data_IF_440511571908
#
_entry.id   IF_440511571908
#
_cell.length_a   1.000
_cell.length_b   1.000
_cell.length_c   1.000
_cell.angle_alpha   90.00
_cell.angle_beta   90.00
_cell.angle_gamma   90.00
#
_symmetry.space_group_name_H-M   'P 1'
#
loop_
_entity.id
_entity.type
_entity.pdbx_description
1 polymer ?
#
# COMPACT_ATOMS: atom_id res chain seq x y z
N UNK A 1 -6.09 25.44 11.75
CA UNK A 1 -6.24 23.74 10.94
C UNK A 1 -5.19 23.45 11.63
N UNK A 2 -4.90 22.47 12.46
CA UNK A 2 -4.06 21.66 13.47
C UNK A 2 -3.04 21.09 12.38
N UNK A 3 -1.82 21.12 12.21
CA UNK A 3 -1.33 20.44 11.11
C UNK A 3 -1.17 19.08 11.32
N UNK A 4 -1.95 18.06 11.11
CA UNK A 4 -2.13 16.44 11.24
C UNK A 4 -0.69 15.56 10.45
N UNK A 5 0.00 15.70 11.16
CA UNK A 5 1.38 14.79 10.46
C UNK A 5 1.25 13.42 10.20
N UNK A 6 0.83 13.10 9.31
CA UNK A 6 0.52 11.38 8.76
C UNK A 6 2.09 10.72 9.01
N UNK A 7 1.99 9.51 9.39
CA UNK A 7 3.29 9.01 9.89
C UNK A 7 3.69 8.94 7.89
N UNK A 8 5.07 9.13 8.24
CA UNK A 8 6.22 8.98 6.56
C UNK A 8 7.54 7.97 6.89
N UNK A 9 7.71 7.73 5.62
CA UNK A 9 8.44 6.71 5.18
C UNK A 9 9.58 6.64 3.73
N UNK A 10 10.46 6.30 3.76
CA UNK A 10 11.05 6.10 2.82
C UNK A 10 10.92 5.09 1.73
N UNK A 11 9.77 4.25 2.04
CA UNK A 11 8.89 3.31 1.56
C UNK A 11 7.40 3.79 0.78
N UNK A 12 7.35 4.99 1.40
CA UNK A 12 6.19 5.62 1.42
C UNK A 12 6.00 6.53 0.39
N UNK A 13 6.56 6.25 -0.49
CA UNK A 13 7.26 6.78 -2.05
C UNK A 13 5.83 6.78 -2.95
N UNK A 14 4.24 6.83 -2.63
CA UNK A 14 3.10 7.26 -3.20
C UNK A 14 3.07 8.97 -3.17
N UNK A 15 3.01 9.81 -4.30
CA UNK A 15 2.56 10.97 -4.33
C UNK A 15 3.74 11.83 -3.48
N UNK A 16 4.74 12.14 -4.46
CA UNK A 16 5.83 13.16 -4.11
C UNK A 16 4.74 14.95 -4.58
N UNK A 17 3.55 14.42 -5.45
CA UNK A 17 3.02 15.29 -5.74
C UNK A 17 1.64 15.70 -4.86
N UNK A 18 0.93 14.75 -3.72
CA UNK A 18 0.00 15.39 -3.39
C UNK A 18 -0.51 15.69 -2.12
N UNK A 19 1.22 14.67 -1.30
CA UNK A 19 1.10 14.91 0.05
C UNK A 19 1.95 13.96 1.05
N UNK A 20 3.05 14.32 1.67
CA UNK A 20 4.01 13.56 2.69
C UNK A 20 2.89 12.79 3.38
N UNK A 21 3.12 11.53 3.56
CA UNK A 21 2.54 10.37 4.31
C UNK A 21 2.21 9.21 3.48
N UNK A 22 2.40 7.87 4.54
CA UNK A 22 1.94 6.45 4.51
C UNK A 22 0.40 6.63 3.65
N UNK A 23 0.53 7.04 2.63
CA UNK A 23 -1.57 7.08 2.22
C UNK A 23 -2.30 5.70 2.05
N UNK A 24 -2.75 5.29 3.26
CA UNK A 24 -3.52 4.36 3.21
C UNK A 24 -4.88 4.50 3.90
N UNK A 25 -5.62 3.37 3.91
CA UNK A 25 -6.04 2.26 2.57
C UNK A 25 -5.82 3.23 1.43
N UNK A 26 -5.74 2.19 0.17
CA UNK A 26 -6.07 2.80 -1.06
C UNK A 26 -5.79 1.41 -2.03
N UNK A 27 -6.89 1.76 -2.95
CA UNK A 27 -7.95 0.75 -3.73
C UNK A 27 -6.99 0.38 -4.92
N UNK A 28 -6.33 -0.69 -5.19
CA UNK A 28 -5.64 -0.92 -5.88
C UNK A 28 -5.82 -2.46 -6.80
N UNK A 29 -4.27 -3.18 -7.34
CA UNK A 29 -4.51 -4.34 -8.26
C UNK A 29 -3.84 -4.83 -7.09
N UNK A 30 -4.01 -6.54 -7.27
CA UNK A 30 -3.51 -7.55 -6.72
C UNK A 30 -1.86 -7.55 -7.38
N UNK A 31 -0.82 -7.57 -6.27
CA UNK A 31 0.34 -8.01 -6.83
C UNK A 31 0.62 -8.62 -8.79
N UNK A 32 0.95 -7.69 -9.45
CA UNK A 32 0.91 -8.14 -10.84
C UNK A 32 2.34 -7.61 -11.63
N UNK A 33 2.10 -8.39 -12.99
CA UNK A 33 3.28 -7.71 -13.80
C UNK A 33 2.37 -7.27 -15.18
N UNK A 34 2.89 -5.85 -15.63
CA UNK A 34 2.49 -5.69 -17.01
C UNK A 34 2.93 -6.49 -17.78
N UNK A 35 2.28 -6.75 -18.74
CA UNK A 35 2.99 -7.85 -19.69
C UNK A 35 2.67 -7.03 -21.69
N UNK A 36 3.47 -7.53 -22.65
CA UNK A 36 3.06 -6.63 -24.43
C UNK A 36 1.94 -7.72 -23.93
N UNK A 37 0.95 -7.56 -25.45
CA UNK A 37 1.33 -6.19 -25.30
C UNK A 37 0.88 -5.29 -24.23
N UNK A 38 0.27 -3.73 -24.97
CA UNK A 38 -0.16 -2.81 -24.27
C UNK A 38 -1.48 -2.95 -23.70
N UNK A 39 -1.90 -3.01 -22.37
CA UNK A 39 -3.00 -3.55 -21.40
C UNK A 39 -3.28 -4.79 -21.07
N UNK A 40 -1.92 -5.85 -21.37
CA UNK A 40 -1.43 -6.43 -20.75
C UNK A 40 -1.44 -6.75 -19.14
N UNK A 41 -1.73 -7.41 -18.05
CA UNK A 41 -1.51 -7.59 -17.02
C UNK A 41 -1.90 -8.79 -16.55
N UNK A 42 -1.22 -9.52 -15.72
CA UNK A 42 -0.49 -11.15 -15.39
C UNK A 42 -0.85 -10.66 -13.75
N UNK A 43 -1.88 -11.25 -12.82
CA UNK A 43 -1.61 -11.82 -11.59
C UNK A 43 -0.91 -12.72 -11.10
N UNK A 44 0.15 -12.17 -10.50
CA UNK A 44 1.23 -13.20 -9.70
C UNK A 44 0.41 -14.38 -9.04
N UNK A 45 0.57 -15.94 -8.96
CA UNK A 45 -0.16 -16.59 -8.54
C UNK A 45 1.08 -16.47 -6.86
N UNK A 46 1.03 -15.72 -6.26
CA UNK A 46 1.41 -15.70 -4.85
C UNK A 46 0.53 -15.42 -3.34
N UNK A 47 0.60 -15.46 -2.57
CA UNK A 47 0.13 -15.50 -1.58
C UNK A 47 -0.10 -13.84 -1.18
N UNK A 48 -1.51 -13.16 -1.54
CA UNK A 48 -1.72 -11.98 -1.24
C UNK A 48 -0.68 -11.43 0.34
N UNK A 49 -0.16 -10.38 0.11
CA UNK A 49 0.64 -9.75 1.03
C UNK A 49 -0.23 -9.19 2.29
N UNK A 50 -0.02 -9.07 3.98
CA UNK A 50 -0.92 -9.27 4.66
C UNK A 50 -1.47 -7.85 4.83
N UNK A 51 -1.59 -6.86 4.47
CA UNK A 51 -2.02 -5.14 4.09
C UNK A 51 -2.49 -5.59 3.11
N UNK A 52 -3.17 -6.68 1.86
CA UNK A 52 -3.94 -6.71 0.73
C UNK A 52 -5.43 -7.32 1.37
N UNK A 53 -6.17 -6.85 1.51
CA UNK A 53 -7.86 -7.55 1.82
C UNK A 53 -8.51 -7.42 0.38
N UNK A 54 -8.96 -8.31 -0.17
CA UNK A 54 -9.06 -9.10 -1.74
C UNK A 54 -10.69 -8.20 -1.55
N UNK A 55 -10.75 -7.88 -2.65
CA UNK A 55 -12.45 -7.12 -2.93
C UNK A 55 -13.49 -8.26 -4.25
N UNK A 56 -12.33 -8.10 -5.38
CA UNK A 56 -12.87 -8.70 -6.46
C UNK A 56 -12.24 -9.43 -7.36
N UNK A 57 -11.97 -10.10 -8.26
CA UNK A 57 -11.06 -10.68 -9.10
C UNK A 57 -9.65 -10.00 -9.42
N UNK A 58 -8.75 -9.96 -8.60
CA UNK A 58 -7.40 -9.05 -8.96
C UNK A 58 -7.32 -7.90 -8.49
N UNK A 59 -8.43 -7.20 -7.55
CA UNK A 59 -8.81 -5.67 -6.95
C UNK A 59 -9.07 -6.36 -5.87
N UNK A 60 -8.44 -4.80 -5.02
CA UNK A 60 -8.75 -5.22 -3.63
C UNK A 60 -7.82 -3.98 -2.83
N UNK A 61 -8.02 -3.70 -1.15
CA UNK A 61 -7.68 -2.08 -0.37
C UNK A 61 -6.32 -2.99 -0.22
N UNK A 62 -5.42 -1.58 -0.15
CA UNK A 62 -4.28 -1.84 0.77
C UNK A 62 -4.33 -1.43 1.64
N UNK A 63 -4.04 -1.76 3.33
CA UNK A 63 -4.71 -0.91 4.35
C UNK A 63 -3.62 -0.47 5.32
N UNK A 64 -2.40 -0.65 4.85
CA UNK A 64 -1.48 -0.09 5.69
C UNK A 64 0.09 -0.27 4.98
N UNK A 65 1.08 0.07 5.05
CA UNK A 65 2.74 0.20 4.64
C UNK A 65 3.08 -0.67 4.95
N UNK A 66 3.63 -1.93 4.72
CA UNK A 66 4.52 -2.90 5.45
C UNK A 66 5.55 -2.96 5.94
N UNK A 67 6.37 -1.60 5.96
CA UNK A 67 7.26 -0.86 6.27
C UNK A 67 7.64 0.06 7.52
N UNK A 68 6.35 0.37 7.39
CA UNK A 68 6.14 1.95 8.42
C UNK A 68 4.97 1.74 9.18
N UNK A 69 3.96 0.44 8.83
CA UNK A 69 2.58 -0.11 9.64
C UNK A 69 1.76 1.19 9.71
N UNK A 70 2.12 2.16 8.61
CA UNK A 70 1.42 3.46 8.87
C UNK A 70 -0.33 3.05 7.81
N UNK A 71 -0.99 3.62 8.30
CA UNK A 71 -2.44 3.43 8.01
C UNK A 71 -3.62 4.95 7.01
N UNK A 72 -2.41 6.08 6.46
CA UNK A 72 -3.38 6.97 6.82
C UNK A 72 -3.28 7.88 7.80
N UNK A 73 -3.11 7.07 9.31
CA UNK A 73 -3.61 8.09 10.17
C UNK A 73 -2.79 8.51 11.51
N UNK A 74 -2.48 9.76 11.83
CA UNK A 74 -1.57 10.29 12.59
C UNK A 74 -0.78 9.68 13.83
N UNK A 75 -1.81 8.26 14.39
CA UNK A 75 -0.97 7.25 15.38
C UNK A 75 -1.05 6.10 14.70
N UNK A 76 -0.96 5.97 13.34
CA UNK A 76 -0.53 4.62 12.78
C UNK A 76 0.51 3.48 13.22
N UNK A 77 0.00 2.32 13.43
CA UNK A 77 0.40 1.63 14.75
C UNK A 77 1.89 1.19 13.99
N UNK A 78 3.14 1.30 14.99
CA UNK A 78 4.11 0.59 14.41
C UNK A 78 3.97 -0.79 14.59
N UNK A 79 4.06 -1.65 13.45
CA UNK A 79 4.55 -2.82 13.54
C UNK A 79 5.71 -3.02 13.44
N UNK A 80 6.38 -4.25 14.57
CA UNK A 80 7.36 -4.39 14.56
C UNK A 80 7.93 -4.98 13.38
N UNK A 81 8.92 -4.77 12.48
CA UNK A 81 9.57 -5.50 11.79
C UNK A 81 9.83 -7.06 11.52
N UNK A 82 8.02 -8.12 10.65
CA UNK A 82 8.70 -9.50 10.72
C UNK A 82 10.28 -9.69 10.11
N UNK A 83 11.21 -10.21 10.87
CA UNK A 83 12.50 -10.24 10.61
C UNK A 83 12.41 -12.06 10.12
N UNK A 84 12.36 -12.30 8.87
CA UNK A 84 12.22 -13.69 8.12
C UNK A 84 14.06 -14.23 8.35
#
# INVERSE_FOLDING_TARGET
>A
MTEQKVKTCPFCTMHEEDGEGCIYPYYGLAPHIHTKPIGGTEFLNTPYPSNFSHDADGVGIYTHCLYCGGDGTVEGVVLEKEEG
#
